data_IF_008233946851
#
_entry.id   IF_008233946851
#
_cell.length_a   1.000
_cell.length_b   1.000
_cell.length_c   1.000
_cell.angle_alpha   90.00
_cell.angle_beta   90.00
_cell.angle_gamma   90.00
#
_symmetry.space_group_name_H-M   'P 1'
#
loop_
_entity.id
_entity.type
_entity.pdbx_description
1 polymer ?
#
# COMPACT_ATOMS: atom_id res chain seq x y z
N UNK A 1 4.34 65.03 5.46
CA UNK A 1 5.03 63.72 6.38
C UNK A 1 4.08 62.78 5.79
N UNK A 2 3.26 62.45 5.11
CA UNK A 2 2.38 61.39 4.37
C UNK A 2 3.07 60.38 3.04
N UNK A 3 3.96 61.33 2.08
CA UNK A 3 4.15 60.43 1.21
C UNK A 3 5.48 59.26 1.39
N UNK A 4 5.94 59.07 2.55
CA UNK A 4 6.92 57.77 2.35
C UNK A 4 6.69 56.75 2.91
N UNK A 5 5.00 56.41 3.11
CA UNK A 5 4.70 54.97 3.94
C UNK A 5 4.45 54.58 2.56
N UNK A 6 3.61 54.99 1.25
CA UNK A 6 2.78 53.97 0.07
C UNK A 6 3.86 53.70 -0.48
N UNK A 7 5.20 54.19 -0.56
CA UNK A 7 6.24 53.39 -1.74
C UNK A 7 7.01 52.12 -0.91
N UNK A 8 6.78 51.97 0.40
CA UNK A 8 7.13 50.82 1.29
C UNK A 8 6.06 49.71 1.16
N UNK A 9 5.01 50.30 0.92
CA UNK A 9 3.59 49.26 0.73
C UNK A 9 3.82 48.26 -0.78
N UNK A 10 3.80 49.26 -1.27
CA UNK A 10 3.88 48.77 -2.82
C UNK A 10 5.13 47.79 -3.07
N UNK A 11 6.17 48.16 -2.83
CA UNK A 11 7.72 47.35 -2.53
C UNK A 11 7.12 45.99 -1.88
N UNK A 12 6.83 46.02 -0.35
CA UNK A 12 6.54 44.82 0.09
C UNK A 12 5.40 43.42 -0.42
N UNK A 13 4.53 44.42 -1.42
CA UNK A 13 3.22 43.69 -2.20
C UNK A 13 4.21 43.24 -3.06
N UNK A 14 5.04 43.77 -4.17
CA UNK A 14 5.69 42.97 -5.33
C UNK A 14 6.64 41.90 -4.84
N UNK A 15 7.66 41.91 -3.39
CA UNK A 15 8.51 40.80 -3.02
C UNK A 15 7.54 39.61 -2.99
N UNK A 16 6.52 39.71 -2.42
CA UNK A 16 5.60 38.37 -2.62
C UNK A 16 4.91 37.92 -3.24
N UNK A 17 5.10 38.83 -4.57
CA UNK A 17 4.59 37.79 -5.87
C UNK A 17 5.94 37.42 -6.63
N UNK A 18 7.11 37.37 -5.97
CA UNK A 18 8.02 36.53 -6.40
C UNK A 18 8.50 35.00 -6.10
N UNK A 19 7.67 34.97 -5.26
CA UNK A 19 8.27 33.39 -4.81
C UNK A 19 7.44 32.35 -5.41
N UNK A 20 6.68 32.15 -6.14
CA UNK A 20 6.29 31.12 -6.65
C UNK A 20 7.19 30.98 -7.59
N UNK A 21 8.25 29.74 -7.70
CA UNK A 21 8.65 29.15 -8.69
C UNK A 21 7.55 29.34 -10.25
N UNK A 22 8.17 29.13 -11.33
CA UNK A 22 7.27 29.37 -12.51
C UNK A 22 6.96 27.21 -12.65
N UNK A 23 7.59 26.08 -12.13
CA UNK A 23 7.27 25.13 -12.50
C UNK A 23 6.49 24.60 -11.72
N UNK A 24 5.92 24.74 -11.03
CA UNK A 24 4.37 24.45 -10.96
C UNK A 24 3.04 24.58 -10.84
N UNK A 25 3.71 25.95 -11.71
CA UNK A 25 1.88 26.36 -11.67
C UNK A 25 1.39 25.82 -12.97
N UNK A 26 1.86 25.40 -13.86
CA UNK A 26 1.40 24.63 -15.43
C UNK A 26 0.65 22.87 -14.79
N UNK A 27 1.43 22.78 -13.79
CA UNK A 27 0.75 21.90 -13.27
C UNK A 27 -0.88 21.88 -12.34
N UNK A 28 -1.27 23.23 -12.11
CA UNK A 28 -2.60 23.45 -11.38
C UNK A 28 -3.81 23.75 -12.37
N UNK A 29 -3.30 23.62 -13.40
CA UNK A 29 -4.14 23.83 -14.67
C UNK A 29 -4.19 23.55 -15.61
N UNK A 30 -3.28 22.42 -16.09
CA UNK A 30 -3.53 21.16 -16.68
C UNK A 30 -3.88 20.44 -16.41
N UNK A 31 -5.15 20.18 -17.21
CA UNK A 31 -6.02 18.56 -17.27
C UNK A 31 -4.90 17.14 -17.28
N UNK A 32 -4.99 16.36 -16.58
CA UNK A 32 -4.61 14.99 -16.55
C UNK A 32 -4.09 14.80 -18.24
N UNK A 33 -5.01 15.03 -19.31
CA UNK A 33 -4.78 14.59 -20.36
C UNK A 33 -5.64 13.43 -21.01
N UNK A 34 -5.15 12.42 -21.76
CA UNK A 34 -5.67 11.35 -22.59
C UNK A 34 -4.79 10.22 -21.40
N UNK A 35 -5.57 9.36 -21.35
CA UNK A 35 -4.74 8.17 -20.61
C UNK A 35 -3.64 7.28 -21.48
N UNK A 36 -1.94 7.05 -21.00
CA UNK A 36 -1.06 7.10 -21.77
C UNK A 36 -0.16 5.46 -20.80
N UNK A 37 0.23 4.67 -21.53
CA UNK A 37 0.83 3.83 -20.67
C UNK A 37 2.48 4.13 -21.64
N UNK A 38 3.23 4.00 -19.97
CA UNK A 38 4.99 4.11 -20.38
C UNK A 38 5.74 2.91 -20.11
N UNK A 39 6.58 1.73 -20.69
CA UNK A 39 7.02 1.15 -20.37
C UNK A 39 8.39 1.62 -19.79
N UNK A 40 8.99 1.04 -18.60
CA UNK A 40 10.52 1.62 -17.94
C UNK A 40 10.88 0.38 -17.84
N UNK A 41 12.11 0.42 -18.05
CA UNK A 41 13.68 -0.59 -18.15
C UNK A 41 13.76 -0.08 -16.86
N UNK A 42 13.96 -1.15 -15.47
CA UNK A 42 14.55 -0.24 -14.48
C UNK A 42 15.30 -1.23 -13.75
N UNK A 43 15.12 -2.74 -14.27
CA UNK A 43 16.44 -3.85 -13.51
C UNK A 43 15.45 -4.72 -12.16
N UNK A 44 16.29 -5.50 -11.85
CA UNK A 44 15.77 -6.10 -10.97
C UNK A 44 15.70 -5.83 -9.51
N UNK A 45 14.43 -6.00 -8.60
CA UNK A 45 13.81 -5.75 -7.21
C UNK A 45 13.19 -6.97 -6.51
N UNK A 46 13.36 -7.61 -5.02
CA UNK A 46 12.79 -7.89 -4.64
C UNK A 46 11.55 -7.23 -3.54
N UNK A 47 12.04 -6.21 -3.22
CA UNK A 47 10.80 -5.12 -2.70
C UNK A 47 9.88 -3.92 -3.89
N UNK A 48 9.06 -3.75 -3.35
CA UNK A 48 8.49 -2.75 -3.61
C UNK A 48 8.08 -1.47 -2.61
N UNK A 49 8.04 -0.27 -2.69
CA UNK A 49 7.47 0.42 -1.49
C UNK A 49 7.42 1.50 -2.34
N UNK A 50 5.65 1.24 -1.87
CA UNK A 50 4.49 2.47 -2.49
C UNK A 50 3.94 3.73 -1.34
N UNK A 51 3.94 4.51 -2.18
CA UNK A 51 3.74 5.77 -1.69
C UNK A 51 2.68 6.48 -2.28
N UNK A 52 2.00 7.27 -1.97
CA UNK A 52 0.97 8.59 -2.91
C UNK A 52 -0.20 7.81 -3.32
N UNK A 53 -1.41 8.10 -3.98
CA UNK A 53 -2.62 7.61 -4.74
C UNK A 53 -1.91 7.10 -5.55
N UNK A 54 -0.96 6.22 -5.74
CA UNK A 54 -0.73 4.88 -7.24
C UNK A 54 -1.39 3.26 -6.56
N UNK A 55 -2.03 3.04 -7.85
CA UNK A 55 -2.58 1.95 -7.45
C UNK A 55 -1.34 0.68 -8.26
N UNK A 56 -1.07 -0.23 -7.67
CA UNK A 56 -0.07 -1.26 -7.93
C UNK A 56 -0.74 -2.77 -7.90
N UNK A 57 0.02 -2.93 -9.43
CA UNK A 57 -0.63 -4.38 -9.77
C UNK A 57 0.35 -5.24 -10.13
N UNK A 58 0.51 -6.34 -9.61
CA UNK A 58 1.41 -7.51 -10.00
C UNK A 58 0.74 -8.50 -11.15
N UNK A 59 2.00 -8.47 -12.13
CA UNK A 59 0.90 -9.29 -13.48
C UNK A 59 2.62 -10.29 -13.93
N UNK A 60 1.62 -11.26 -14.73
CA UNK A 60 2.96 -12.11 -15.45
C UNK A 60 3.68 -11.53 -16.78
N UNK A 61 5.17 -10.25 -15.91
CA UNK A 61 5.57 -9.69 -17.14
C UNK A 61 6.94 -9.82 -17.21
N UNK A 62 7.76 -9.36 -17.89
CA UNK A 62 9.40 -8.96 -18.10
C UNK A 62 9.96 -8.85 -16.84
N UNK A 63 11.20 -9.53 -16.44
CA UNK A 63 12.13 -9.06 -15.50
C UNK A 63 12.86 -7.83 -15.62
N UNK A 64 12.39 -6.98 -14.45
CA UNK A 64 13.12 -5.34 -14.68
C UNK A 64 12.71 -4.56 -15.11
N UNK A 65 11.68 -4.76 -15.63
CA UNK A 65 10.14 -3.49 -16.51
C UNK A 65 9.02 -3.66 -15.74
N UNK A 66 8.68 -2.24 -16.27
CA UNK A 66 7.37 -1.82 -14.76
C UNK A 66 6.39 -1.11 -16.37
N UNK A 67 5.31 -1.29 -15.63
CA UNK A 67 4.47 0.15 -17.10
C UNK A 67 3.75 0.77 -16.15
N UNK A 68 4.08 1.70 -16.19
CA UNK A 68 3.15 3.22 -15.92
C UNK A 68 1.92 3.29 -17.23
N UNK A 69 0.84 3.84 -15.85
CA UNK A 69 -0.67 4.20 -16.63
C UNK A 69 -1.14 5.08 -16.32
N UNK A 70 -0.85 6.48 -16.70
CA UNK A 70 -2.02 7.42 -16.14
C UNK A 70 -2.25 8.36 -17.08
N UNK A 71 -2.93 9.47 -17.10
CA UNK A 71 -2.89 10.98 -17.63
C UNK A 71 -1.72 11.55 -17.97
N UNK A 72 -1.41 11.42 -19.75
CA UNK A 72 -0.25 11.89 -20.33
C UNK A 72 0.43 13.18 -20.02
N UNK A 73 -0.34 13.94 -18.98
CA UNK A 73 0.49 15.06 -18.39
C UNK A 73 0.89 14.70 -17.01
N UNK A 74 0.52 13.89 -16.22
CA UNK A 74 0.98 12.88 -14.86
C UNK A 74 1.91 12.23 -14.82
N UNK A 75 2.37 11.34 -15.89
CA UNK A 75 3.58 10.60 -16.52
C UNK A 75 4.79 10.48 -16.24
N UNK A 76 4.88 12.06 -16.34
CA UNK A 76 6.66 12.38 -16.31
C UNK A 76 6.83 12.58 -14.74
N UNK A 77 5.87 12.86 -13.01
CA UNK A 77 6.02 13.08 -12.28
C UNK A 77 5.50 11.97 -11.49
N UNK A 78 5.03 10.64 -11.75
CA UNK A 78 4.81 9.48 -11.46
C UNK A 78 6.73 8.57 -11.72
N UNK A 79 7.55 8.73 -10.28
CA UNK A 79 8.37 8.08 -10.20
C UNK A 79 8.60 6.47 -9.77
N UNK A 80 9.60 5.58 -10.95
CA UNK A 80 9.83 4.74 -10.55
C UNK A 80 11.47 4.37 -10.18
N UNK A 81 11.39 4.29 -8.82
CA UNK A 81 13.20 4.50 -8.85
C UNK A 81 14.17 3.52 -8.02
N UNK A 82 14.60 2.78 -8.87
CA UNK A 82 15.70 1.95 -7.82
C UNK A 82 16.66 2.33 -7.04
N UNK A 83 16.41 1.62 -5.46
CA UNK A 83 17.50 2.27 -4.29
C UNK A 83 18.00 1.12 -3.46
N UNK A 84 18.82 0.43 -4.30
CA UNK A 84 19.25 -1.21 -4.25
C UNK A 84 18.65 -1.82 -4.85
N UNK A 85 17.50 -2.82 -4.45
CA UNK A 85 17.20 -3.87 -4.55
C UNK A 85 15.63 -3.75 -4.37
N UNK A 86 15.14 -2.50 -4.26
CA UNK A 86 13.62 -1.39 -3.94
C UNK A 86 13.48 -0.66 -4.90
N UNK A 87 12.58 -1.19 -5.64
CA UNK A 87 11.80 -0.60 -6.25
C UNK A 87 10.82 0.52 -5.45
N UNK A 88 10.99 1.94 -5.61
CA UNK A 88 10.30 2.54 -5.02
C UNK A 88 9.27 3.41 -6.03
N UNK A 89 8.21 3.45 -5.67
CA UNK A 89 7.39 4.47 -6.00
C UNK A 89 6.80 4.97 -5.87
N UNK A 90 6.36 6.28 -6.07
CA UNK A 90 5.75 7.47 -5.87
C UNK A 90 5.17 8.44 -7.01
N UNK A 91 4.37 9.93 -7.01
CA UNK A 91 3.45 10.01 -7.59
C UNK A 91 3.84 11.71 -6.84
N UNK A 92 4.60 12.45 -7.56
CA UNK A 92 5.25 14.00 -7.48
C UNK A 92 3.91 15.13 -8.03
N UNK A 93 2.86 14.68 -8.64
CA UNK A 93 1.72 15.90 -8.97
C UNK A 93 1.19 16.47 -8.12
N UNK A 94 1.06 17.53 -8.06
CA UNK A 94 1.07 18.34 -6.90
C UNK A 94 -0.64 19.04 -7.44
N UNK A 95 -1.18 19.90 -7.02
CA UNK A 95 -2.90 20.26 -7.36
C UNK A 95 -3.98 18.95 -7.80
N UNK A 96 -3.69 18.00 -7.02
CA UNK A 96 -4.68 16.54 -7.68
C UNK A 96 -5.95 17.40 -7.53
N UNK A 97 -6.63 18.18 -6.77
CA UNK A 97 -7.72 18.15 -6.43
C UNK A 97 -8.03 19.45 -7.12
N UNK A 98 -7.71 19.99 -8.59
CA UNK A 98 -8.50 20.72 -8.95
C UNK A 98 -8.43 19.74 -10.48
N UNK A 99 -7.70 18.51 -10.78
CA UNK A 99 -7.40 17.55 -11.64
C UNK A 99 -8.76 16.78 -10.56
N UNK A 100 -9.70 16.49 -11.37
CA UNK A 100 -10.67 15.25 -11.29
C UNK A 100 -10.21 14.10 -10.62
N UNK A 101 -10.34 13.93 -9.65
CA UNK A 101 -9.00 12.48 -9.34
C UNK A 101 -9.54 11.25 -9.82
N UNK A 102 -10.05 11.36 -10.91
CA UNK A 102 -10.45 10.11 -12.01
C UNK A 102 -9.59 9.32 -12.67
N UNK A 103 -8.88 10.10 -13.27
CA UNK A 103 -7.70 9.39 -13.91
C UNK A 103 -6.71 8.45 -12.40
N UNK A 104 -6.70 6.90 -12.65
CA UNK A 104 -5.88 6.62 -11.65
C UNK A 104 -4.62 6.57 -12.75
N UNK A 105 -3.68 6.51 -11.04
CA UNK A 105 -2.24 5.83 -11.41
C UNK A 105 -1.80 4.89 -11.25
N UNK A 106 -2.06 3.76 -12.28
CA UNK A 106 -1.22 2.70 -11.55
C UNK A 106 -0.06 2.17 -12.78
N UNK A 107 0.55 1.76 -11.58
CA UNK A 107 1.78 0.68 -11.92
C UNK A 107 1.71 -0.67 -12.20
N UNK A 108 2.25 -1.15 -13.20
CA UNK A 108 2.27 -2.79 -13.66
C UNK A 108 3.40 -3.23 -13.19
N UNK A 109 3.63 -4.61 -12.06
CA UNK A 109 5.34 -4.88 -11.68
C UNK A 109 5.51 -6.37 -11.79
N UNK A 110 6.24 -7.06 -12.13
CA UNK A 110 6.60 -8.56 -12.26
C UNK A 110 6.09 -8.80 -11.14
N UNK A 111 4.95 -9.67 -11.17
CA UNK A 111 4.69 -10.42 -10.03
C UNK A 111 5.99 -11.50 -9.39
N UNK A 112 6.90 -11.80 -10.29
CA UNK A 112 7.67 -12.77 -10.11
C UNK A 112 9.11 -11.84 -9.29
N UNK A 113 8.70 -10.95 -9.35
CA UNK A 113 10.10 -9.79 -8.37
C UNK A 113 9.43 -9.02 -7.14
N UNK A 114 8.29 -8.81 -6.88
CA UNK A 114 7.59 -8.29 -5.82
C UNK A 114 7.20 -9.25 -4.75
N UNK A 115 8.74 -9.76 -4.08
CA UNK A 115 8.36 -10.57 -2.78
C UNK A 115 7.71 -9.80 -1.21
N UNK A 116 8.44 -8.44 -1.55
CA UNK A 116 8.20 -7.53 -0.06
C UNK A 116 7.23 -6.32 -1.13
N UNK A 117 6.41 -6.26 0.09
CA UNK A 117 5.40 -4.95 -0.66
C UNK A 117 5.25 -4.05 0.60
N UNK A 118 6.13 -2.81 0.67
CA UNK A 118 5.46 -1.76 1.93
C UNK A 118 4.97 -0.57 1.37
N UNK A 119 3.72 -0.68 1.87
CA UNK A 119 2.16 -0.02 1.69
C UNK A 119 2.33 1.56 1.96
N UNK A 120 2.43 2.43 2.15
CA UNK A 120 2.58 3.72 2.68
C UNK A 120 1.93 4.90 2.11
N UNK A 121 0.94 4.67 0.91
CA UNK A 121 0.10 5.38 0.13
C UNK A 121 -1.21 4.91 0.69
N UNK A 122 -1.97 5.69 -0.31
CA UNK A 122 -3.40 5.27 -0.30
C UNK A 122 -3.94 4.48 -1.73
N UNK A 123 -2.96 4.26 -2.28
CA UNK A 123 -3.20 3.47 -4.15
C UNK A 123 -3.49 1.89 -3.38
N UNK A 124 -4.10 1.04 -4.10
CA UNK A 124 -4.84 -0.13 -3.92
C UNK A 124 -3.66 -0.95 -4.79
N UNK A 125 -3.66 -2.59 -3.71
CA UNK A 125 -2.52 -3.70 -4.65
C UNK A 125 -3.38 -4.44 -4.62
N UNK A 126 -3.18 -4.98 -6.31
CA UNK A 126 -3.80 -6.38 -6.81
C UNK A 126 -3.14 -6.54 -7.65
N UNK A 127 -2.79 -8.31 -8.04
CA UNK A 127 -2.57 -9.60 -8.38
C UNK A 127 -3.57 -9.99 -9.57
N UNK A 128 -3.04 -10.30 -10.87
CA UNK A 128 -3.90 -10.75 -12.03
C UNK A 128 -3.48 -12.22 -11.91
N UNK A 129 -2.51 -12.86 -11.33
CA UNK A 129 -2.88 -14.32 -11.25
C UNK A 129 -2.25 -14.75 -9.73
N UNK A 130 -2.52 -15.80 -9.39
CA UNK A 130 -1.94 -16.49 -7.57
C UNK A 130 -0.31 -16.16 -7.82
N UNK A 131 0.12 -15.40 -6.63
CA UNK A 131 1.24 -15.13 -6.36
C UNK A 131 2.00 -16.51 -5.59
N UNK A 132 3.11 -17.04 -6.56
CA UNK A 132 3.85 -18.59 -6.18
C UNK A 132 5.07 -18.42 -5.91
N UNK A 133 5.55 -18.49 -4.46
CA UNK A 133 6.46 -18.26 -3.93
C UNK A 133 6.86 -18.85 -2.77
N UNK A 134 8.37 -19.37 -2.20
CA UNK A 134 8.64 -19.28 -0.73
C UNK A 134 8.06 -18.59 0.36
N UNK A 135 8.16 -17.17 -0.11
CA UNK A 135 8.27 -16.01 0.91
C UNK A 135 7.08 -15.00 0.50
N UNK A 136 5.97 -14.42 0.85
CA UNK A 136 5.42 -13.15 0.31
C UNK A 136 4.59 -12.47 1.23
N UNK A 137 5.50 -10.93 1.45
CA UNK A 137 4.75 -10.27 2.45
C UNK A 137 4.63 -8.86 2.23
N UNK A 138 3.23 -8.48 3.08
CA UNK A 138 3.09 -6.97 2.82
C UNK A 138 3.51 -6.35 4.33
N UNK A 139 3.42 -5.12 4.07
CA UNK A 139 3.58 -4.41 5.06
C UNK A 139 3.28 -3.07 5.15
N UNK A 140 2.41 -2.41 6.32
CA UNK A 140 1.97 -1.11 6.03
C UNK A 140 2.57 -0.38 7.02
N UNK A 141 2.64 1.02 6.51
CA UNK A 141 3.38 1.83 7.27
C UNK A 141 2.65 3.12 7.10
N UNK A 142 1.13 3.51 7.79
CA UNK A 142 0.80 5.16 7.44
C UNK A 142 -0.17 4.80 5.97
N UNK A 143 -0.30 3.42 5.21
CA UNK A 143 -1.17 3.83 4.46
C UNK A 143 -3.00 3.18 4.84
N UNK A 144 -3.68 3.92 3.60
CA UNK A 144 -5.15 3.62 3.50
C UNK A 144 -5.41 2.92 2.50
N UNK A 145 -4.79 2.15 0.96
CA UNK A 145 -5.25 1.55 0.34
C UNK A 145 -5.47 0.10 0.55
N UNK A 146 -6.06 -0.59 -0.14
CA UNK A 146 -6.98 -1.92 -0.14
C UNK A 146 -5.90 -2.39 -0.75
N UNK A 147 -5.02 -4.00 0.14
CA UNK A 147 -4.41 -5.19 -0.88
C UNK A 147 -5.63 -6.22 -1.16
N UNK A 148 -5.41 -6.76 -2.35
CA UNK A 148 -6.33 -8.16 -2.34
C UNK A 148 -5.65 -9.04 -3.03
N UNK A 149 -4.64 -10.10 -2.48
CA UNK A 149 -4.28 -11.00 -3.21
C UNK A 149 -4.03 -12.38 -2.92
N UNK A 150 -4.12 -13.11 -4.13
CA UNK A 150 -4.49 -14.74 -4.05
C UNK A 150 -2.63 -15.44 -4.04
N UNK A 151 -2.58 -15.90 -3.38
CA UNK A 151 -1.18 -16.69 -2.65
C UNK A 151 -1.18 -18.05 -2.57
N UNK A 152 -0.30 -18.66 -3.14
CA UNK A 152 0.09 -20.21 -2.97
C UNK A 152 1.51 -20.08 -2.71
N UNK A 153 1.86 -20.12 -1.13
CA UNK A 153 3.31 -19.76 -0.62
C UNK A 153 3.63 -20.66 0.66
N UNK A 154 4.70 -20.85 0.63
CA UNK A 154 5.07 -21.60 2.43
C UNK A 154 4.75 -20.36 3.45
N UNK A 155 5.36 -19.44 3.05
CA UNK A 155 5.37 -18.21 4.39
C UNK A 155 4.26 -17.01 3.72
N UNK A 156 3.31 -16.34 4.24
CA UNK A 156 2.32 -15.19 3.99
C UNK A 156 2.67 -14.54 5.63
N UNK A 157 3.30 -13.09 4.74
CA UNK A 157 3.21 -12.17 6.06
C UNK A 157 2.08 -11.32 5.62
N UNK A 158 1.40 -10.88 6.91
CA UNK A 158 0.70 -9.43 7.02
C UNK A 158 1.30 -8.51 8.02
N UNK A 159 1.67 -7.33 8.38
CA UNK A 159 2.02 -6.67 9.12
C UNK A 159 1.27 -5.29 9.26
N UNK A 160 0.82 -4.65 9.74
CA UNK A 160 0.03 -3.74 10.16
C UNK A 160 0.36 -2.76 11.21
N UNK A 161 1.41 -1.89 10.80
CA UNK A 161 1.98 -1.17 11.61
C UNK A 161 1.10 0.40 12.32
N UNK A 162 0.56 0.95 10.83
CA UNK A 162 -0.21 1.69 11.40
C UNK A 162 -0.93 2.03 9.86
N UNK A 163 -1.69 3.19 10.09
CA UNK A 163 -2.85 3.50 8.81
C UNK A 163 -4.23 2.87 9.10
N UNK A 164 -5.15 2.65 8.02
CA UNK A 164 -6.31 2.38 7.86
C UNK A 164 -6.82 1.98 6.57
N UNK A 165 -5.40 1.28 6.13
CA UNK A 165 -5.58 0.41 4.65
C UNK A 165 -6.23 -1.35 5.61
N UNK A 166 -6.62 -1.82 4.35
CA UNK A 166 -7.14 -3.29 4.53
C UNK A 166 -5.95 -4.17 3.34
N UNK A 167 -6.17 -5.62 4.28
CA UNK A 167 -5.40 -6.57 3.44
C UNK A 167 -6.04 -7.91 3.57
N UNK A 168 -6.24 -8.42 2.40
CA UNK A 168 -7.14 -9.89 2.31
C UNK A 168 -6.17 -10.43 1.44
N UNK A 169 -6.09 -11.81 2.35
CA UNK A 169 -5.43 -12.99 1.28
C UNK A 169 -6.19 -13.79 1.52
N UNK A 170 -6.08 -14.37 0.08
CA UNK A 170 -6.93 -15.71 -0.27
C UNK A 170 -5.93 -17.30 -0.72
N UNK A 171 -6.23 -18.10 -0.85
CA UNK A 171 -5.39 -18.88 -1.42
C UNK A 171 -4.62 -20.04 -0.31
N UNK A 172 -3.74 -20.43 -0.47
CA UNK A 172 -2.76 -21.45 0.31
C UNK A 172 -1.71 -20.45 1.15
N UNK A 173 -1.11 -21.23 2.25
CA UNK A 173 -0.10 -21.06 2.75
C UNK A 173 -0.07 -22.09 3.58
N UNK A 174 1.50 -22.50 3.76
CA UNK A 174 2.34 -23.78 4.65
C UNK A 174 2.55 -22.87 6.33
N UNK A 175 2.59 -21.56 6.28
CA UNK A 175 2.83 -20.59 7.70
C UNK A 175 2.29 -19.40 6.79
N UNK A 176 1.00 -18.59 8.15
CA UNK A 176 0.74 -17.04 8.28
C UNK A 176 1.05 -16.63 8.99
N UNK A 177 2.06 -15.09 9.11
CA UNK A 177 2.18 -14.46 10.20
C UNK A 177 0.80 -13.25 10.20
N UNK A 178 0.14 -13.00 11.14
CA UNK A 178 -0.80 -12.16 11.05
C UNK A 178 -0.32 -10.98 12.52
N UNK A 179 -0.08 -9.85 11.65
CA UNK A 179 0.35 -8.68 12.83
C UNK A 179 -0.72 -7.41 12.74
N UNK A 180 -1.33 -7.13 13.53
CA UNK A 180 -2.02 -5.52 13.32
C UNK A 180 -1.98 -4.54 14.78
N UNK A 181 -1.31 -3.43 14.86
CA UNK A 181 -0.91 -2.48 16.15
C UNK A 181 -1.78 -1.38 15.29
N UNK A 182 -2.74 -1.25 14.75
CA UNK A 182 -3.22 -0.13 13.71
C UNK A 182 -4.83 0.21 13.64
N UNK A 183 -5.33 0.23 12.67
CA UNK A 183 -6.93 0.15 12.43
C UNK A 183 -7.51 -0.27 11.37
N UNK A 184 -6.15 -0.76 10.71
CA UNK A 184 -6.68 -1.77 9.20
C UNK A 184 -6.56 -3.47 10.09
N UNK A 185 -7.71 -3.59 9.34
CA UNK A 185 -8.23 -4.78 9.44
C UNK A 185 -7.50 -5.67 8.31
N UNK A 186 -7.28 -7.09 8.79
CA UNK A 186 -6.77 -8.25 8.26
C UNK A 186 -8.18 -9.20 8.11
N UNK A 187 -8.38 -9.36 6.33
CA UNK A 187 -8.83 -10.56 6.00
C UNK A 187 -7.92 -11.93 5.35
N UNK A 188 -7.46 -12.99 6.17
CA UNK A 188 -7.07 -14.33 5.73
C UNK A 188 -8.09 -15.28 5.76
N UNK A 189 -9.36 -15.53 6.01
CA UNK A 189 -10.24 -16.05 6.07
C UNK A 189 -10.67 -16.77 5.06
N UNK A 190 -10.00 -16.53 3.79
CA UNK A 190 -9.86 -17.25 2.52
C UNK A 190 -8.46 -17.65 2.18
N UNK A 191 -7.97 -17.70 3.34
CA UNK A 191 -6.15 -18.57 2.71
C UNK A 191 -6.11 -19.66 3.69
N UNK A 192 -6.18 -20.17 2.87
CA UNK A 192 -5.82 -21.90 3.64
C UNK A 192 -4.62 -22.30 4.32
N UNK A 193 -4.15 -22.18 5.48
CA UNK A 193 -3.05 -21.87 6.02
C UNK A 193 -2.53 -22.94 7.30
N UNK A 194 -1.92 -24.05 7.20
CA UNK A 194 -1.66 -25.20 8.23
C UNK A 194 -1.82 -24.22 9.47
N UNK A 195 -0.80 -23.37 9.32
CA UNK A 195 -0.38 -22.65 10.93
C UNK A 195 -0.32 -21.01 10.73
N UNK A 196 -1.12 -20.81 11.54
CA UNK A 196 -1.53 -19.09 11.97
C UNK A 196 -1.11 -18.79 13.21
N UNK A 197 -0.04 -17.59 13.05
CA UNK A 197 0.74 -17.02 14.40
C UNK A 197 -0.15 -15.56 13.80
N UNK A 198 -0.89 -15.45 14.82
CA UNK A 198 -1.27 -13.84 14.69
C UNK A 198 -1.54 -13.31 15.98
N UNK A 199 -1.48 -11.83 15.76
CA UNK A 199 -0.88 -10.82 17.21
C UNK A 199 -1.69 -9.64 16.50
N UNK A 200 -3.01 -9.43 17.10
CA UNK A 200 -3.81 -8.62 17.10
C UNK A 200 -3.87 -7.28 18.34
N UNK A 201 -2.87 -6.55 18.27
CA UNK A 201 -2.84 -4.98 19.24
C UNK A 201 -3.25 -3.91 18.82
N UNK A 202 -4.00 -3.97 17.26
CA UNK A 202 -4.77 -3.26 17.21
C UNK A 202 -6.18 -2.80 17.49
N UNK A 203 -7.18 -1.97 17.07
CA UNK A 203 -8.42 -1.77 17.20
C UNK A 203 -9.66 -2.43 16.72
N UNK A 204 -9.09 -3.29 15.27
CA UNK A 204 -9.84 -3.39 14.60
C UNK A 204 -9.71 -5.18 14.48
N UNK A 205 -10.82 -5.99 13.90
CA UNK A 205 -10.66 -7.60 13.58
C UNK A 205 -9.60 -8.09 13.31
N UNK A 206 -9.42 -9.47 13.15
CA UNK A 206 -8.67 -10.17 12.18
C UNK A 206 -9.09 -11.07 11.85
N UNK A 207 -9.30 -11.67 10.97
CA UNK A 207 -9.79 -12.88 10.24
C UNK A 207 -9.03 -13.63 9.42
N UNK A 208 -9.08 -15.09 10.06
CA UNK A 208 -8.23 -16.18 9.44
C UNK A 208 -8.82 -17.62 9.61
N UNK A 209 -7.47 -18.64 8.78
CA UNK A 209 -8.43 -19.89 8.93
C UNK A 209 -6.89 -20.59 9.16
N UNK A 210 -7.24 -21.87 9.77
CA UNK A 210 -5.79 -22.84 10.15
C UNK A 210 -6.49 -23.83 10.41
N UNK A 211 -5.38 -25.28 9.41
CA UNK A 211 -6.25 -26.63 9.53
C UNK A 211 -5.61 -27.20 10.26
N UNK A 212 -4.21 -27.17 11.01
CA UNK A 212 -3.18 -27.90 11.89
C UNK A 212 -2.79 -27.30 13.28
N UNK A 213 -2.90 -25.78 13.12
CA UNK A 213 -2.00 -25.14 14.39
C UNK A 213 -2.81 -23.02 14.38
N UNK A 214 -3.25 -22.86 15.46
CA UNK A 214 -3.15 -21.91 15.70
C UNK A 214 -2.83 -21.17 17.10
N UNK A 215 -1.61 -20.01 16.87
CA UNK A 215 -1.20 -19.57 18.23
C UNK A 215 -1.86 -17.95 18.13
N UNK A 216 -2.50 -17.28 18.82
CA UNK A 216 -3.37 -16.57 18.85
C UNK A 216 -3.33 -15.23 20.36
N UNK A 217 -2.38 -14.10 20.00
CA UNK A 217 -2.29 -13.11 21.07
C UNK A 217 -3.21 -12.06 20.74
N UNK A 218 -3.44 -11.27 21.29
CA UNK A 218 -4.75 -9.87 21.49
C UNK A 218 -4.11 -9.03 22.53
N UNK A 219 -3.98 -7.86 22.32
CA UNK A 219 -2.80 -7.14 23.06
C UNK A 219 -3.96 -5.97 23.22
N UNK A 220 -4.83 -5.86 22.67
CA UNK A 220 -5.75 -4.76 22.59
C UNK A 220 -7.80 -5.24 22.50
N UNK A 221 -8.49 -4.07 21.97
CA UNK A 221 -9.85 -4.11 21.80
C UNK A 221 -10.22 -5.03 20.74
N UNK A 222 -9.26 -5.38 19.20
CA UNK A 222 -9.86 -5.70 18.41
C UNK A 222 -9.59 -7.48 18.53
N UNK A 223 -10.71 -7.73 18.10
CA UNK A 223 -11.21 -9.50 17.93
C UNK A 223 -10.04 -10.68 16.81
N UNK A 224 -10.21 -11.72 17.45
CA UNK A 224 -9.37 -12.47 16.02
C UNK A 224 -10.72 -13.34 15.87
N UNK A 225 -11.11 -13.83 14.57
CA UNK A 225 -12.23 -14.45 14.06
C UNK A 225 -11.39 -15.71 13.75
N UNK A 226 -11.62 -16.68 13.55
CA UNK A 226 -10.87 -17.95 12.90
C UNK A 226 -11.83 -19.10 12.70
N UNK A 227 -11.28 -20.02 11.50
CA UNK A 227 -12.27 -21.03 11.43
C UNK A 227 -11.15 -21.80 11.14
N UNK A 228 -11.94 -23.69 10.48
CA UNK A 228 -10.96 -24.56 10.71
C UNK A 228 -10.72 -25.55 11.97
N UNK A 229 -9.83 -26.31 12.80
CA UNK A 229 -9.83 -26.90 13.20
C UNK A 229 -8.90 -27.08 14.05
N UNK A 230 -7.87 -26.21 14.35
CA UNK A 230 -6.42 -26.00 14.48
C UNK A 230 -6.30 -26.54 16.11
N UNK A 231 -5.16 -27.10 15.99
CA UNK A 231 -4.82 -27.10 18.03
C UNK A 231 -4.38 -25.35 17.78
N UNK A 232 -5.43 -25.02 19.21
CA UNK A 232 -5.34 -23.47 19.37
C UNK A 232 -4.49 -23.10 20.91
N UNK A 233 -3.55 -22.54 20.91
CA UNK A 233 -3.20 -21.39 21.56
C UNK A 233 -3.09 -20.22 21.64
N UNK A 234 -3.50 -19.78 22.92
CA UNK A 234 -3.98 -18.19 23.24
C UNK A 234 -3.40 -17.23 24.15
N UNK A 235 -2.90 -16.33 23.86
CA UNK A 235 -2.91 -15.18 25.37
C UNK A 235 -4.04 -13.86 24.75
N UNK A 236 -4.37 -13.90 25.85
CA UNK A 236 -5.30 -12.70 25.67
C UNK A 236 -5.26 -11.64 26.77
N UNK A 237 -4.81 -10.28 26.34
CA UNK A 237 -4.48 -9.01 27.71
C UNK A 237 -5.41 -7.58 27.39
N UNK A 238 -5.76 -8.03 26.20
CA UNK A 238 -6.83 -7.09 25.67
C UNK A 238 -8.35 -7.37 25.98
N UNK A 239 -9.60 -6.20 25.57
CA UNK A 239 -10.89 -6.65 25.81
C UNK A 239 -11.57 -7.47 24.59
N UNK A 240 -10.19 -7.66 23.53
CA UNK A 240 -10.71 -8.07 22.31
C UNK A 240 -11.13 -10.02 22.69
N UNK A 241 -12.08 -10.55 21.58
CA UNK A 241 -12.03 -11.99 21.65
C UNK A 241 -11.46 -12.74 20.62
N UNK A 242 -10.81 -14.10 20.80
CA UNK A 242 -10.69 -14.70 20.44
C UNK A 242 -12.20 -15.86 20.40
N UNK A 243 -12.58 -16.19 18.51
CA UNK A 243 -13.89 -16.35 18.52
C UNK A 243 -13.68 -17.84 16.82
N UNK A 244 -14.42 -18.68 17.44
CA UNK A 244 -14.12 -19.44 16.42
C UNK A 244 -15.41 -19.45 15.89
N UNK A 245 -15.40 -19.52 14.12
CA UNK A 245 -16.41 -19.32 13.15
C UNK A 245 -16.82 -20.20 12.53
N UNK A 246 -17.49 -20.88 11.78
CA UNK A 246 -17.89 -22.28 11.24
C UNK A 246 -17.70 -21.71 10.08
#
# INVERSE_FOLDING_TARGET
MVMRWSHTIVLLSLVLLAGCGKEQWDDCITSAGPIRTEERSIGTFSKVVLYDRVDLVLEERDAGTVEVEAGRNLLAQVITKMEGDVLVVTNTNTCNWVRSFKPRITVRVPIQQAAFLELKGTGNVSATSTVRRGEFRIEQGGGQGTAIIDVDVDTCVAGMHSGAGNVVFTGRAGLAFLYSASMAPIDASGLDAERVLVNNSGVTDIRCRASEHLDAQINNIGSIYYSGQPMVSSSIHGDGRLVHVE
#
